data_IF_059786709564
#
_entry.id   IF_059786709564
#
_cell.length_a   1.000
_cell.length_b   1.000
_cell.length_c   1.000
_cell.angle_alpha   90.00
_cell.angle_beta   90.00
_cell.angle_gamma   90.00
#
_symmetry.space_group_name_H-M   'P 1'
#
loop_
_entity.id
_entity.type
_entity.pdbx_description
1 polymer ?
#
# COMPACT_ATOMS: atom_id res chain seq x y z
N UNK A 1 20.80 -15.18 -18.63
CA UNK A 1 20.25 -15.39 -16.81
C UNK A 1 20.85 -15.66 -16.41
N UNK A 2 21.25 -15.39 -14.90
CA UNK A 2 22.32 -16.28 -14.00
C UNK A 2 21.71 -17.06 -13.51
N UNK A 3 21.99 -18.05 -12.60
CA UNK A 3 21.98 -18.93 -11.86
C UNK A 3 20.74 -18.81 -10.62
N UNK A 4 21.12 -18.14 -9.80
CA UNK A 4 20.18 -16.68 -8.77
C UNK A 4 18.93 -16.32 -8.97
N UNK A 5 18.73 -15.51 -10.45
CA UNK A 5 17.41 -15.57 -11.05
C UNK A 5 16.16 -16.72 -10.60
N UNK A 6 16.83 -17.89 -10.68
CA UNK A 6 15.93 -19.22 -10.69
C UNK A 6 15.61 -19.26 -9.55
N UNK A 7 16.26 -18.76 -8.05
CA UNK A 7 15.80 -19.18 -6.64
C UNK A 7 15.34 -18.16 -6.05
N UNK A 8 14.83 -16.95 -7.00
CA UNK A 8 14.43 -15.42 -5.66
C UNK A 8 13.24 -15.30 -6.78
N UNK A 9 13.12 -15.83 -8.01
CA UNK A 9 11.36 -16.08 -8.89
C UNK A 9 11.02 -16.91 -8.51
N UNK A 10 9.92 -16.25 -7.61
CA UNK A 10 8.33 -17.41 -7.40
C UNK A 10 8.15 -17.63 -8.62
N UNK A 11 6.87 -18.32 -9.10
CA UNK A 11 5.86 -18.89 -10.07
C UNK A 11 4.90 -18.44 -10.18
N UNK A 12 4.58 -17.44 -11.43
CA UNK A 12 3.59 -16.89 -11.33
C UNK A 12 1.76 -17.46 -11.51
N UNK A 13 0.83 -17.47 -11.13
CA UNK A 13 -0.16 -17.73 -10.88
C UNK A 13 -0.85 -17.63 -12.40
N UNK A 14 -1.52 -18.86 -13.13
CA UNK A 14 -1.94 -18.73 -14.46
C UNK A 14 -3.21 -17.60 -14.19
N UNK A 15 -3.54 -17.01 -15.54
CA UNK A 15 -4.10 -16.41 -15.58
C UNK A 15 -4.69 -16.66 -16.68
N UNK A 16 -6.19 -16.77 -16.50
CA UNK A 16 -6.84 -17.04 -18.01
C UNK A 16 -7.05 -15.81 -19.34
N UNK A 17 -6.13 -15.83 -20.56
CA UNK A 17 -6.33 -15.14 -21.35
C UNK A 17 -7.08 -15.21 -22.20
N UNK A 18 -8.40 -14.42 -22.13
CA UNK A 18 -9.45 -14.28 -23.36
C UNK A 18 -9.47 -13.27 -23.98
N UNK A 19 -9.16 -13.16 -25.21
CA UNK A 19 -9.20 -11.88 -26.18
C UNK A 19 -10.59 -11.89 -27.36
N UNK A 20 -11.23 -10.88 -27.37
CA UNK A 20 -12.57 -11.23 -28.55
C UNK A 20 -11.93 -10.34 -29.00
N UNK A 21 -12.41 -11.52 -30.65
CA UNK A 21 -12.32 -10.68 -31.81
C UNK A 21 -12.46 -9.84 -32.10
N UNK A 22 -13.75 -9.12 -32.09
CA UNK A 22 -14.49 -7.94 -32.35
C UNK A 22 -14.58 -6.72 -31.12
N UNK A 23 -13.69 -6.66 -30.26
CA UNK A 23 -14.06 -5.87 -29.33
C UNK A 23 -12.54 -4.91 -29.62
N UNK A 24 -12.71 -3.18 -29.37
CA UNK A 24 -11.57 -2.69 -29.44
C UNK A 24 -11.52 -2.16 -28.15
N UNK A 25 -10.37 -2.43 -27.25
CA UNK A 25 -10.12 -1.91 -25.75
C UNK A 25 -9.86 -0.67 -25.68
N UNK A 26 -10.33 0.58 -25.91
CA UNK A 26 -10.06 1.97 -25.75
C UNK A 26 -9.13 1.88 -24.63
N UNK A 27 -8.63 1.16 -23.93
CA UNK A 27 -7.89 1.47 -22.78
C UNK A 27 -8.46 1.02 -21.86
N UNK A 28 -9.60 0.07 -21.43
CA UNK A 28 -10.17 0.03 -20.29
C UNK A 28 -10.07 -1.87 -19.46
N UNK A 29 -9.52 -2.81 -20.54
CA UNK A 29 -9.34 -3.67 -20.48
C UNK A 29 -10.30 -4.69 -20.70
N UNK A 30 -9.84 -5.92 -21.15
CA UNK A 30 -10.45 -7.19 -21.50
C UNK A 30 -11.92 -7.15 -20.71
N UNK A 31 -13.69 -6.61 -21.29
CA UNK A 31 -14.86 -7.05 -19.95
C UNK A 31 -14.75 -7.97 -19.58
N UNK A 32 -14.19 -9.03 -20.27
CA UNK A 32 -14.47 -10.71 -20.16
C UNK A 32 -13.21 -10.96 -19.53
N UNK A 33 -12.64 -10.39 -18.81
CA UNK A 33 -11.20 -10.85 -17.85
C UNK A 33 -12.19 -11.46 -16.70
N UNK A 34 -11.74 -12.64 -16.43
CA UNK A 34 -12.24 -12.80 -14.91
C UNK A 34 -11.52 -12.59 -13.55
N UNK A 35 -12.07 -11.51 -13.26
CA UNK A 35 -11.55 -10.46 -12.32
C UNK A 35 -12.69 -10.23 -11.30
N UNK A 36 -11.90 -10.36 -9.75
CA UNK A 36 -12.46 -10.60 -8.20
C UNK A 36 -12.99 -8.72 -8.82
N UNK A 37 -14.04 -8.17 -8.04
CA UNK A 37 -14.68 -6.77 -8.04
C UNK A 37 -13.83 -5.67 -7.11
N UNK A 38 -13.15 -6.78 -6.46
CA UNK A 38 -12.08 -5.93 -5.67
C UNK A 38 -10.72 -5.54 -6.11
N UNK A 39 -10.43 -6.68 -6.94
CA UNK A 39 -8.89 -7.06 -7.27
C UNK A 39 -8.75 -5.68 -8.01
N UNK A 40 -9.01 -4.10 -8.92
CA UNK A 40 -8.93 -3.00 -9.02
C UNK A 40 -8.42 -2.15 -7.55
N UNK A 41 -9.29 -2.57 -6.35
CA UNK A 41 -8.79 -1.73 -5.35
C UNK A 41 -7.79 -2.35 -4.49
N UNK A 42 -7.43 -3.71 -5.10
CA UNK A 42 -6.39 -4.20 -4.55
C UNK A 42 -4.91 -3.92 -4.59
N UNK A 43 -4.46 -2.34 -3.88
CA UNK A 43 -3.02 -2.03 -3.92
C UNK A 43 -1.59 -3.06 -3.02
N UNK A 44 -2.13 -4.54 -2.38
CA UNK A 44 -1.37 -5.06 -1.79
C UNK A 44 -1.28 -6.27 -2.47
N UNK A 45 -2.20 -6.89 -3.06
CA UNK A 45 -2.61 -8.46 -3.57
C UNK A 45 -1.61 -8.71 -4.72
N UNK A 46 -0.94 -8.73 -5.12
CA UNK A 46 0.05 -9.29 -6.72
C UNK A 46 1.33 -9.44 -6.37
N UNK A 47 2.47 -9.74 -7.07
CA UNK A 47 3.38 -10.38 -7.50
C UNK A 47 4.09 -9.39 -7.13
N UNK A 48 5.29 -9.13 -6.58
CA UNK A 48 7.18 -7.77 -6.76
C UNK A 48 7.10 -7.59 -7.04
N UNK A 49 6.39 -6.21 -6.55
CA UNK A 49 6.56 -4.81 -6.58
C UNK A 49 7.79 -4.47 -6.09
N UNK A 50 8.77 -4.87 -7.39
CA UNK A 50 10.32 -4.33 -7.56
C UNK A 50 10.62 -2.97 -6.17
N UNK A 51 11.48 -2.95 -5.65
CA UNK A 51 11.81 -1.33 -4.56
C UNK A 51 11.13 -0.02 -5.50
N UNK A 52 11.42 0.04 -6.74
CA UNK A 52 10.89 0.84 -7.60
C UNK A 52 9.57 1.62 -7.84
N UNK A 53 8.72 0.26 -7.31
CA UNK A 53 7.15 0.05 -7.42
C UNK A 53 6.61 0.44 -6.43
N UNK A 54 7.68 -0.11 -5.06
CA UNK A 54 7.30 -0.09 -3.81
C UNK A 54 7.33 1.82 -3.49
N UNK A 55 8.08 2.50 -3.83
CA UNK A 55 8.57 3.81 -3.55
C UNK A 55 7.28 4.52 -4.45
N UNK A 56 6.81 3.99 -5.43
CA UNK A 56 5.92 4.76 -6.58
C UNK A 56 4.54 4.67 -5.61
N UNK A 57 4.73 3.59 -5.20
CA UNK A 57 3.18 3.21 -4.94
C UNK A 57 2.95 3.99 -3.47
N UNK A 58 3.75 3.89 -2.49
CA UNK A 58 3.37 4.60 -1.48
C UNK A 58 4.01 6.15 -1.77
N UNK A 59 4.19 6.69 -2.69
CA UNK A 59 4.25 8.28 -3.46
C UNK A 59 2.58 8.19 -3.57
N UNK A 60 2.29 7.67 -4.31
CA UNK A 60 1.09 7.53 -4.58
C UNK A 60 -0.39 7.45 -3.41
N UNK A 61 0.25 6.42 -2.36
CA UNK A 61 -0.75 6.29 -1.28
C UNK A 61 -1.00 8.03 -0.40
N UNK A 62 0.83 8.23 -0.72
CA UNK A 62 1.00 10.10 0.07
C UNK A 62 -0.12 10.63 -0.40
N UNK A 63 -0.24 10.81 -1.47
CA UNK A 63 -1.30 11.58 -2.35
C UNK A 63 -2.45 11.83 -2.47
N UNK A 64 -3.13 10.69 -1.96
CA UNK A 64 -4.21 10.08 -1.33
C UNK A 64 -4.91 11.04 -0.32
N UNK A 65 -5.85 11.76 -0.70
CA UNK A 65 -6.31 12.42 0.78
C UNK A 65 -7.46 11.54 1.67
N UNK A 66 -6.68 11.42 2.40
CA UNK A 66 -7.11 10.00 3.65
C UNK A 66 -7.97 11.05 3.89
N UNK A 67 -8.83 10.01 5.03
CA UNK A 67 -9.80 11.04 5.91
C UNK A 67 -8.85 11.73 7.40
N UNK A 68 -9.19 13.38 6.97
CA UNK A 68 -8.73 14.07 7.81
C UNK A 68 -9.21 13.66 9.38
N UNK A 69 -10.54 13.10 9.66
CA UNK A 69 -10.83 12.77 10.63
C UNK A 69 -10.40 11.70 11.38
N UNK A 70 -9.59 10.79 10.87
CA UNK A 70 -8.72 9.88 11.20
C UNK A 70 -7.57 10.11 11.33
N UNK A 71 -6.82 11.06 10.75
CA UNK A 71 -5.66 11.99 10.47
C UNK A 71 -5.68 12.85 12.46
N UNK A 72 -6.17 13.13 12.27
CA UNK A 72 -6.71 13.88 13.93
C UNK A 72 -7.09 13.03 14.79
N UNK A 73 -7.88 11.97 15.27
CA UNK A 73 -7.91 10.79 16.05
C UNK A 73 -6.71 10.29 16.04
N UNK A 74 -5.65 9.85 15.13
CA UNK A 74 -4.58 9.23 15.25
C UNK A 74 -3.54 10.35 16.44
N UNK A 75 -3.52 11.32 16.03
CA UNK A 75 -2.52 12.33 16.45
C UNK A 75 -3.40 12.63 17.90
N UNK A 76 -3.98 12.82 18.07
CA UNK A 76 -4.79 13.13 19.71
C UNK A 76 -5.02 11.72 20.41
N UNK A 77 -4.80 10.71 20.08
CA UNK A 77 -4.58 9.19 20.86
C UNK A 77 -3.38 9.11 21.35
N UNK A 78 -2.16 9.37 19.82
CA UNK A 78 -0.23 9.03 20.18
C UNK A 78 0.15 10.35 21.54
N UNK A 79 -0.60 11.61 21.43
CA UNK A 79 -0.63 12.43 22.07
C UNK A 79 -0.59 12.33 23.75
N UNK A 80 -1.94 11.68 23.81
CA UNK A 80 -2.34 11.48 25.08
C UNK A 80 -1.62 9.58 25.89
N UNK A 81 -1.50 9.06 24.77
CA UNK A 81 -0.94 8.12 25.43
C UNK A 81 0.89 8.42 26.02
N UNK A 82 1.28 9.32 24.98
CA UNK A 82 2.53 9.85 25.41
C UNK A 82 3.05 10.33 26.54
N UNK A 83 1.53 11.45 27.07
CA UNK A 83 1.52 12.36 28.15
C UNK A 83 1.09 10.89 29.37
N UNK A 84 0.35 10.22 29.17
CA UNK A 84 0.11 8.99 30.09
C UNK A 84 1.62 8.17 31.09
N UNK A 85 2.54 7.60 29.67
CA UNK A 85 3.62 7.14 29.66
C UNK A 85 4.49 8.23 30.49
N UNK A 86 4.70 9.73 30.28
CA UNK A 86 5.66 10.34 30.70
C UNK A 86 5.38 10.79 32.43
N UNK A 87 4.01 10.59 31.99
CA UNK A 87 3.29 10.59 34.03
C UNK A 87 4.01 9.88 34.74
N UNK A 88 3.16 8.38 34.05
CA UNK A 88 3.91 7.30 34.75
C UNK A 88 5.23 7.32 35.33
N UNK A 89 6.03 8.02 34.19
CA UNK A 89 7.53 7.92 34.56
C UNK A 89 8.25 8.93 35.64
N UNK A 90 7.46 10.06 35.94
CA UNK A 90 7.39 11.41 36.51
C UNK A 90 8.79 12.15 35.88
N UNK A 91 8.72 12.07 34.53
CA UNK A 91 9.56 12.78 33.58
C UNK A 91 9.37 14.73 33.16
N UNK A 92 10.56 15.37 33.48
CA UNK A 92 10.39 16.53 33.60
C UNK A 92 10.96 17.22 32.00
N UNK A 93 9.69 17.58 31.47
CA UNK A 93 9.56 18.06 30.13
C UNK A 93 10.30 19.57 30.07
N UNK A 94 10.51 20.06 31.69
CA UNK A 94 11.50 21.37 31.38
C UNK A 94 13.02 21.43 30.88
N UNK A 95 13.59 20.43 30.87
CA UNK A 95 14.81 19.62 30.29
C UNK A 95 14.80 20.57 28.82
N UNK A 96 13.99 20.25 28.26
CA UNK A 96 13.90 20.85 26.36
C UNK A 96 13.72 22.43 26.54
N UNK A 97 13.36 23.04 27.30
CA UNK A 97 13.45 24.50 27.50
C UNK A 97 13.87 25.70 27.99
N UNK A 98 14.67 24.35 28.35
CA UNK A 98 16.31 25.47 29.23
C UNK A 98 17.18 25.44 28.13
#
# INVERSE_FOLDING_TARGET
MGMLSKITKLGKNKKFGYSPRFYDDKGEGNPYEIEHKFDKYRSTVGRNRGLKRKFNNVLDDVKREGDRNLKKRMVIILAVLILIFLFIIDFDLSIFIS
#
